data_IF_310832457979
#
_entry.id   IF_310832457979
#
_cell.length_a   1.000
_cell.length_b   1.000
_cell.length_c   1.000
_cell.angle_alpha   90.00
_cell.angle_beta   90.00
_cell.angle_gamma   90.00
#
_symmetry.space_group_name_H-M   'P 1'
#
loop_
_entity.id
_entity.type
_entity.pdbx_description
1 polymer ?
#
# COMPACT_ATOMS: atom_id res chain seq x y z
N UNK A 1 7.48 -13.07 -5.86
CA UNK A 1 8.08 -11.51 -5.89
C UNK A 1 9.24 -12.45 -6.60
N UNK A 2 9.77 -12.31 -7.78
CA UNK A 2 11.45 -12.26 -8.07
C UNK A 2 12.07 -11.66 -8.86
N UNK A 3 13.81 -11.35 -9.09
CA UNK A 3 14.21 -10.44 -10.17
C UNK A 3 13.25 -11.17 -11.56
N UNK A 4 13.39 -10.46 -12.33
CA UNK A 4 12.43 -10.48 -14.01
C UNK A 4 10.80 -11.21 -13.72
N UNK A 5 9.90 -10.79 -12.46
CA UNK A 5 8.90 -11.87 -12.30
C UNK A 5 8.22 -10.98 -13.36
N UNK A 6 7.91 -9.72 -14.20
CA UNK A 6 7.40 -9.30 -15.36
C UNK A 6 7.57 -9.69 -16.41
N UNK A 7 8.62 -10.89 -16.77
CA UNK A 7 8.87 -11.83 -17.94
C UNK A 7 8.04 -13.20 -17.36
N UNK A 8 8.26 -13.33 -15.93
CA UNK A 8 7.76 -14.93 -16.24
C UNK A 8 6.11 -14.21 -16.12
N UNK A 9 5.93 -13.56 -15.38
CA UNK A 9 4.21 -13.58 -15.85
C UNK A 9 3.52 -13.34 -16.85
N UNK A 10 4.55 -12.26 -17.79
CA UNK A 10 4.13 -12.59 -19.22
C UNK A 10 4.47 -13.81 -19.80
N UNK A 11 5.47 -14.53 -19.77
CA UNK A 11 5.55 -15.70 -20.59
C UNK A 11 4.47 -17.11 -20.05
N UNK A 12 4.33 -16.40 -18.48
CA UNK A 12 2.39 -17.31 -18.51
C UNK A 12 1.47 -17.04 -19.37
N UNK A 13 1.28 -15.80 -19.45
CA UNK A 13 0.11 -15.38 -20.11
C UNK A 13 0.35 -15.35 -21.47
N UNK A 14 1.21 -15.77 -22.07
CA UNK A 14 1.57 -16.19 -23.74
C UNK A 14 1.37 -17.53 -23.58
N UNK A 15 1.34 -18.22 -23.11
CA UNK A 15 0.96 -19.47 -23.01
C UNK A 15 -0.78 -19.34 -23.38
N UNK A 16 -1.60 -18.99 -22.95
CA UNK A 16 -3.29 -19.10 -23.45
C UNK A 16 -3.69 -18.66 -24.43
N UNK A 17 -2.54 -17.40 -25.14
CA UNK A 17 -2.79 -17.07 -25.92
C UNK A 17 -2.41 -17.84 -27.29
N UNK A 18 -1.01 -18.35 -27.52
CA UNK A 18 -0.64 -19.11 -28.48
C UNK A 18 -1.36 -20.23 -28.75
N UNK A 19 -1.85 -21.36 -27.67
CA UNK A 19 -2.73 -22.48 -28.04
C UNK A 19 -4.45 -21.86 -28.45
N UNK A 20 -4.61 -20.64 -28.05
CA UNK A 20 -6.06 -20.11 -28.44
C UNK A 20 -6.64 -20.23 -27.19
N UNK A 21 -6.50 -20.66 -25.74
CA UNK A 21 -7.38 -20.90 -25.13
C UNK A 21 -7.95 -19.72 -24.18
N UNK A 22 -7.78 -18.22 -24.82
CA UNK A 22 -8.07 -16.66 -24.43
C UNK A 22 -9.70 -16.94 -24.98
N UNK A 23 -10.68 -16.56 -23.75
CA UNK A 23 -11.88 -16.47 -23.96
C UNK A 23 -13.03 -17.53 -24.93
N UNK A 24 -12.65 -18.28 -24.31
CA UNK A 24 -13.59 -19.45 -24.18
C UNK A 24 -13.60 -20.27 -23.05
N UNK A 25 -15.07 -21.37 -23.14
CA UNK A 25 -15.53 -21.93 -21.77
C UNK A 25 -14.31 -22.80 -21.52
N UNK A 26 -14.22 -22.93 -20.24
CA UNK A 26 -12.88 -23.58 -19.50
C UNK A 26 -11.57 -23.40 -20.16
N UNK A 27 -11.39 -22.24 -20.80
CA UNK A 27 -10.36 -21.77 -20.60
C UNK A 27 -9.57 -20.37 -20.05
N UNK A 28 -8.52 -19.77 -19.80
CA UNK A 28 -7.78 -18.87 -18.90
C UNK A 28 -7.23 -18.08 -19.57
N UNK A 29 -6.65 -16.82 -18.92
CA UNK A 29 -5.99 -16.08 -19.80
C UNK A 29 -4.58 -15.95 -18.96
N UNK A 30 -3.85 -17.01 -17.97
CA UNK A 30 -3.16 -17.17 -17.51
C UNK A 30 -2.90 -16.27 -16.12
N UNK A 31 -3.87 -16.11 -15.84
CA UNK A 31 -4.20 -15.02 -14.20
C UNK A 31 -5.55 -15.86 -13.32
N UNK A 32 -5.00 -15.56 -12.02
CA UNK A 32 -6.17 -15.90 -11.10
C UNK A 32 -7.25 -15.40 -11.38
N UNK A 33 -8.50 -16.13 -11.58
CA UNK A 33 -9.96 -15.93 -10.94
C UNK A 33 -10.18 -15.18 -9.87
N UNK A 34 -11.05 -14.56 -10.38
CA UNK A 34 -11.29 -13.09 -9.81
C UNK A 34 -12.70 -13.68 -8.78
N UNK A 35 -12.93 -12.83 -7.66
CA UNK A 35 -14.38 -13.04 -6.91
C UNK A 35 -15.70 -12.25 -7.56
N UNK A 36 -16.82 -12.94 -7.24
CA UNK A 36 -17.88 -11.69 -7.84
C UNK A 36 -17.96 -10.55 -6.64
N UNK A 37 -18.13 -9.60 -7.11
CA UNK A 37 -17.94 -8.23 -5.87
C UNK A 37 -19.50 -7.21 -6.41
N UNK A 38 -19.83 -6.34 -5.08
CA UNK A 38 -20.52 -5.24 -4.54
C UNK A 38 -19.77 -4.42 -5.06
N UNK A 39 -20.22 -3.26 -5.81
CA UNK A 39 -19.40 -1.95 -6.15
C UNK A 39 -20.00 -1.14 -5.02
N UNK A 40 -18.73 -0.75 -4.23
CA UNK A 40 -19.18 0.48 -3.06
C UNK A 40 -18.78 1.86 -3.73
N UNK A 41 -19.05 2.95 -3.98
CA UNK A 41 -18.79 4.29 -3.66
C UNK A 41 -17.42 4.67 -3.07
N UNK A 42 -16.46 4.87 -3.35
CA UNK A 42 -15.67 5.18 -3.01
C UNK A 42 -15.06 6.36 -2.57
N UNK A 43 -14.25 6.72 -1.56
CA UNK A 43 -14.14 8.24 -1.11
C UNK A 43 -13.50 8.47 -2.28
N UNK A 44 -13.90 10.19 -2.52
CA UNK A 44 -13.37 10.89 -3.96
C UNK A 44 -11.90 11.20 -3.71
N UNK A 45 -11.30 10.82 -4.25
CA UNK A 45 -9.81 11.34 -4.60
C UNK A 45 -9.09 12.52 -4.95
N UNK A 46 -8.56 13.25 -4.43
CA UNK A 46 -7.98 14.51 -5.00
C UNK A 46 -7.49 14.56 -6.13
N UNK A 47 -7.26 15.22 -7.06
CA UNK A 47 -6.31 15.31 -8.29
C UNK A 47 -4.45 15.33 -7.44
N UNK A 48 -4.21 14.47 -7.70
CA UNK A 48 -2.29 14.94 -7.21
C UNK A 48 -1.83 15.29 -8.37
N UNK A 49 -1.58 17.31 -7.87
CA UNK A 49 -0.51 18.06 -8.68
C UNK A 49 0.74 17.26 -8.96
N UNK A 50 1.38 16.50 -8.79
CA UNK A 50 2.45 15.70 -8.24
C UNK A 50 2.69 14.38 -9.52
N UNK A 51 2.89 14.98 -10.49
CA UNK A 51 3.10 13.55 -11.83
C UNK A 51 4.32 12.74 -11.71
N UNK A 52 4.86 13.40 -10.99
CA UNK A 52 6.68 12.52 -10.64
C UNK A 52 6.39 11.08 -10.04
N UNK A 53 6.83 9.82 -10.33
CA UNK A 53 6.19 9.04 -9.35
C UNK A 53 7.30 8.36 -9.77
N UNK A 54 7.93 7.50 -8.62
CA UNK A 54 8.55 6.27 -8.14
C UNK A 54 7.91 5.03 -7.77
N UNK A 55 8.86 3.84 -8.01
CA UNK A 55 8.17 2.66 -7.63
C UNK A 55 7.67 2.49 -6.05
N UNK A 56 6.69 2.17 -5.60
CA UNK A 56 6.70 1.64 -4.52
C UNK A 56 7.44 1.18 -3.43
N UNK A 57 8.37 0.29 -4.12
CA UNK A 57 9.33 -0.64 -3.47
C UNK A 57 10.85 0.62 -3.54
N UNK A 58 11.01 1.36 -4.26
CA UNK A 58 12.19 2.27 -3.94
C UNK A 58 12.05 3.39 -3.39
N UNK A 59 10.91 3.70 -2.05
CA UNK A 59 10.75 4.91 -1.24
C UNK A 59 11.99 4.63 -0.17
N UNK A 60 12.49 3.93 0.11
CA UNK A 60 13.91 3.92 1.29
C UNK A 60 15.16 4.15 0.55
N UNK A 61 15.48 4.37 -0.75
CA UNK A 61 15.95 4.92 -1.65
C UNK A 61 15.46 6.53 -2.13
N UNK A 62 14.80 6.49 -2.52
CA UNK A 62 14.25 8.13 -2.33
C UNK A 62 14.18 8.89 -0.82
N UNK A 63 14.11 8.56 -0.14
CA UNK A 63 14.49 8.80 1.58
C UNK A 63 16.47 8.89 1.71
N UNK A 64 17.36 8.14 1.26
CA UNK A 64 18.67 8.06 1.24
C UNK A 64 18.98 8.55 0.33
N UNK A 65 19.01 8.45 -0.98
CA UNK A 65 19.88 9.25 -2.46
C UNK A 65 18.55 9.41 -3.25
N UNK A 66 17.17 10.45 -2.81
CA UNK A 66 16.54 10.74 -3.79
C UNK A 66 17.39 11.34 -5.25
N UNK A 67 18.32 12.66 -4.42
CA UNK A 67 18.57 13.48 -5.98
C UNK A 67 19.36 12.50 -6.78
N UNK A 68 19.83 11.41 -6.53
CA UNK A 68 20.61 10.74 -7.32
C UNK A 68 20.00 9.83 -8.06
N UNK A 69 18.42 9.42 -7.64
CA UNK A 69 17.54 8.79 -7.86
C UNK A 69 17.31 9.47 -9.95
N UNK A 70 17.36 8.42 -10.72
CA UNK A 70 17.10 9.10 -12.21
C UNK A 70 16.01 8.28 -12.91
N UNK A 71 15.46 8.57 -14.14
CA UNK A 71 14.49 8.05 -15.15
C UNK A 71 14.94 6.52 -15.47
N UNK A 72 16.57 6.48 -15.87
CA UNK A 72 17.20 5.66 -16.53
C UNK A 72 17.55 4.24 -15.64
N UNK A 73 18.05 5.33 -14.19
CA UNK A 73 18.89 3.92 -13.27
C UNK A 73 17.65 3.51 -12.66
N UNK A 74 16.87 4.24 -11.86
CA UNK A 74 15.82 4.11 -10.73
C UNK A 74 14.31 3.76 -11.08
N UNK A 75 14.11 4.12 -12.66
CA UNK A 75 12.51 4.27 -12.76
C UNK A 75 11.83 5.67 -12.59
N UNK A 76 12.70 6.52 -12.50
CA UNK A 76 11.56 7.63 -12.06
C UNK A 76 10.67 8.09 -13.43
N UNK A 77 9.51 8.37 -12.77
CA UNK A 77 8.73 8.92 -14.53
C UNK A 77 8.20 10.41 -13.95
N UNK A 78 8.30 10.70 -15.18
CA UNK A 78 7.25 12.10 -15.43
C UNK A 78 8.90 13.39 -14.89
N UNK A 79 9.87 12.37 -14.56
CA UNK A 79 11.06 13.45 -14.60
C UNK A 79 11.98 13.17 -15.23
N UNK A 80 13.49 13.39 -15.53
CA UNK A 80 14.74 12.96 -15.42
C UNK A 80 15.34 12.55 -14.22
N UNK A 81 15.00 12.81 -12.94
CA UNK A 81 15.11 12.38 -11.73
C UNK A 81 14.48 13.43 -10.67
N UNK A 82 15.01 12.84 -9.04
CA UNK A 82 13.82 13.88 -8.37
C UNK A 82 14.89 14.91 -7.88
N UNK A 83 13.93 15.77 -7.42
CA UNK A 83 14.90 17.10 -7.26
C UNK A 83 15.35 17.08 -5.57
N UNK A 84 14.45 16.24 -4.62
CA UNK A 84 14.36 16.13 -3.28
C UNK A 84 14.24 15.15 -2.48
N UNK A 85 14.98 14.27 -1.52
CA UNK A 85 14.53 13.39 -0.90
C UNK A 85 13.24 13.38 -0.59
N UNK A 86 12.77 12.10 -0.28
CA UNK A 86 11.17 12.45 0.87
C UNK A 86 11.80 12.57 1.93
N UNK A 87 10.97 13.23 3.10
CA UNK A 87 11.76 14.02 4.56
C UNK A 87 10.39 13.05 5.47
N UNK A 88 9.22 12.68 4.91
CA UNK A 88 7.49 12.70 5.40
C UNK A 88 7.24 11.23 5.22
N UNK A 89 7.15 10.75 6.37
CA UNK A 89 6.04 9.59 6.29
C UNK A 89 5.01 9.64 6.58
N UNK A 90 3.31 9.30 6.11
CA UNK A 90 2.62 9.27 6.48
C UNK A 90 1.90 7.59 6.92
N UNK A 91 2.01 6.81 7.74
CA UNK A 91 1.62 5.02 7.31
C UNK A 91 0.51 4.90 8.41
N UNK A 92 -0.34 4.59 7.69
CA UNK A 92 -1.68 4.36 8.28
C UNK A 92 -2.19 2.97 7.80
N UNK A 93 -2.61 2.12 8.79
CA UNK A 93 -2.43 0.84 9.41
C UNK A 93 -1.53 0.26 8.49
N UNK A 94 -0.17 0.49 8.26
CA UNK A 94 0.83 -0.21 7.62
C UNK A 94 2.01 -1.11 7.92
N UNK A 95 2.41 -1.97 8.00
CA UNK A 95 3.68 -2.16 8.41
C UNK A 95 4.87 -2.41 7.13
N UNK A 96 4.32 -1.70 6.21
CA UNK A 96 5.22 -1.60 4.96
C UNK A 96 6.54 -1.04 5.01
N UNK A 97 6.48 0.11 6.55
CA UNK A 97 8.26 1.03 5.89
C UNK A 97 9.10 -0.02 7.33
N UNK A 98 8.65 -1.31 7.82
CA UNK A 98 9.66 -1.83 8.09
C UNK A 98 9.53 -3.45 7.68
N UNK A 99 8.54 -4.31 8.52
CA UNK A 99 8.10 -6.17 8.46
C UNK A 99 8.00 -6.28 7.05
N UNK A 100 7.12 -5.35 6.08
CA UNK A 100 6.76 -6.05 4.65
C UNK A 100 7.27 -5.07 3.65
N UNK A 101 8.80 -4.52 3.59
CA UNK A 101 9.70 -3.90 3.05
C UNK A 101 10.79 -5.18 3.12
N UNK A 102 11.69 -5.24 1.94
CA UNK A 102 12.97 -6.06 1.96
C UNK A 102 13.67 -5.61 2.96
N UNK A 103 14.65 -6.15 3.27
CA UNK A 103 16.37 -5.15 3.62
C UNK A 103 15.99 -4.40 5.51
N UNK A 104 15.38 -4.81 5.82
CA UNK A 104 15.12 -4.36 7.51
C UNK A 104 16.10 -3.82 8.08
N UNK A 105 17.26 -4.44 8.00
CA UNK A 105 18.27 -3.83 8.58
C UNK A 105 19.08 -2.52 8.24
N UNK A 106 18.75 -2.24 6.43
CA UNK A 106 19.02 -0.91 5.81
C UNK A 106 17.82 -0.23 5.71
N UNK A 107 16.63 -0.53 6.24
CA UNK A 107 15.51 0.26 6.64
C UNK A 107 16.07 0.66 7.79
N UNK A 108 15.90 0.35 8.71
CA UNK A 108 16.20 0.28 9.73
C UNK A 108 16.97 1.58 10.23
N UNK A 109 18.47 1.24 9.94
CA UNK A 109 19.71 2.22 10.11
C UNK A 109 19.30 3.75 8.86
N UNK A 110 18.10 3.61 7.81
CA UNK A 110 17.42 4.72 7.32
C UNK A 110 16.49 5.40 7.92
N UNK A 111 15.58 4.62 8.85
CA UNK A 111 14.79 5.32 9.66
C UNK A 111 15.09 6.13 11.10
N UNK A 112 16.32 5.06 11.20
CA UNK A 112 16.80 5.77 12.57
C UNK A 112 17.24 7.21 12.38
N UNK A 113 17.96 7.20 10.96
CA UNK A 113 18.48 8.57 10.76
C UNK A 113 17.67 9.73 10.67
N UNK A 114 17.37 10.59 11.72
CA UNK A 114 16.42 11.86 11.71
C UNK A 114 16.78 13.31 10.67
N UNK A 115 17.95 12.85 10.00
CA UNK A 115 18.84 14.00 9.24
C UNK A 115 18.01 13.05 7.58
N UNK A 116 17.78 11.61 7.71
CA UNK A 116 17.29 11.50 6.21
C UNK A 116 15.42 11.53 6.36
N UNK A 117 14.91 10.90 7.46
CA UNK A 117 13.50 10.86 7.50
C UNK A 117 12.91 12.00 8.71
N UNK A 118 12.62 12.89 8.23
CA UNK A 118 12.89 13.93 9.60
C UNK A 118 11.29 13.72 10.17
N UNK A 119 10.01 13.24 9.52
CA UNK A 119 9.06 12.80 10.53
C UNK A 119 8.31 11.93 9.86
N UNK A 120 8.02 10.81 10.82
CA UNK A 120 7.04 9.31 10.71
C UNK A 120 5.99 9.46 11.73
N UNK A 121 4.94 9.90 10.79
CA UNK A 121 3.33 9.86 10.91
C UNK A 121 2.92 8.52 11.19
N UNK A 122 2.57 7.81 12.17
CA UNK A 122 2.16 6.01 12.07
C UNK A 122 0.86 6.57 13.10
N UNK A 123 -0.85 6.23 12.34
CA UNK A 123 -1.83 5.78 12.74
C UNK A 123 -1.95 4.28 12.79
N UNK A 124 -1.96 3.86 14.16
CA UNK A 124 -2.67 2.14 14.32
C UNK A 124 -3.19 2.08 15.39
N UNK A 125 -3.42 0.88 15.28
CA UNK A 125 -4.67 0.01 16.95
C UNK A 125 -3.55 -0.67 17.48
N UNK A 126 -2.74 -1.03 17.07
CA UNK A 126 -1.72 -1.57 18.41
C UNK A 126 0.00 -1.07 17.68
N UNK A 127 0.77 -1.17 18.99
CA UNK A 127 2.14 -1.40 19.18
C UNK A 127 2.79 -1.64 18.17
N UNK A 128 3.02 -1.84 16.83
CA UNK A 128 3.46 -2.64 15.75
C UNK A 128 4.45 -2.33 15.74
N UNK A 129 5.52 -3.36 14.77
CA UNK A 129 7.02 -3.12 14.36
C UNK A 129 6.96 -1.44 13.83
N UNK A 130 6.14 -0.81 12.65
CA UNK A 130 6.30 0.39 12.37
C UNK A 130 5.91 1.53 13.09
N UNK A 131 4.90 1.28 14.12
CA UNK A 131 4.95 2.19 15.00
C UNK A 131 6.05 2.78 15.94
N UNK A 132 6.81 1.69 16.05
CA UNK A 132 8.14 1.92 16.80
C UNK A 132 8.84 2.89 16.43
N UNK A 133 8.74 3.52 14.76
CA UNK A 133 10.03 4.20 14.36
C UNK A 133 8.85 5.79 14.20
N UNK A 134 7.54 5.72 15.06
CA UNK A 134 7.01 7.07 14.66
C UNK A 134 7.27 8.13 15.46
N UNK A 135 7.42 9.32 15.19
CA UNK A 135 8.00 10.43 15.63
C UNK A 135 5.88 11.00 16.52
N UNK A 136 5.54 10.65 15.48
CA UNK A 136 4.11 11.12 16.50
C UNK A 136 3.03 9.69 15.77
N UNK A 137 2.45 9.14 17.04
CA UNK A 137 1.74 8.02 17.14
C UNK A 137 0.38 8.24 17.60
N UNK A 138 -0.80 7.72 16.50
CA UNK A 138 -1.63 8.42 16.43
C UNK A 138 -3.01 7.31 16.95
N UNK A 139 -3.72 6.66 17.60
CA UNK A 139 -4.44 5.52 18.25
C UNK A 139 -5.63 5.63 17.37
N UNK A 140 -5.98 4.63 16.31
CA UNK A 140 -7.05 4.41 15.22
C UNK A 140 -8.05 3.50 16.51
N UNK A 141 -9.41 3.68 15.65
CA UNK A 141 -10.35 2.12 16.55
C UNK A 141 -10.28 1.57 15.55
N UNK A 142 -10.57 0.23 16.18
CA UNK A 142 -10.46 -1.25 15.99
C UNK A 142 -12.15 -1.24 14.85
N UNK A 143 -11.77 -2.06 14.01
CA UNK A 143 -13.23 -2.21 13.17
C UNK A 143 -14.30 -2.46 14.07
N UNK A 144 -14.07 -3.01 15.46
CA UNK A 144 -15.48 -3.35 16.36
C UNK A 144 -15.87 -2.31 17.11
N UNK A 145 -15.04 -0.95 16.60
CA UNK A 145 -15.64 -0.03 17.67
C UNK A 145 -15.81 1.13 17.02
N UNK A 146 -16.30 0.80 15.26
CA UNK A 146 -16.88 2.10 13.83
C UNK A 146 -18.09 1.09 13.42
N UNK A 147 -18.63 1.98 12.64
CA UNK A 147 -18.97 1.80 11.70
C UNK A 147 -18.40 1.35 10.38
N UNK A 148 -18.98 0.57 9.53
CA UNK A 148 -18.15 0.23 8.12
C UNK A 148 -18.83 -0.80 7.43
N UNK A 149 -18.91 -1.11 6.25
CA UNK A 149 -19.10 -1.44 4.81
C UNK A 149 -18.08 -2.52 4.82
N UNK A 150 -18.16 -3.72 4.66
CA UNK A 150 -17.58 -5.20 4.40
C UNK A 150 -17.62 -6.12 2.95
N UNK A 151 -16.83 -6.15 2.10
CA UNK A 151 -17.39 -6.81 0.98
C UNK A 151 -16.77 -7.74 0.73
N UNK A 152 -17.17 -8.84 0.23
CA UNK A 152 -16.95 -10.53 0.27
C UNK A 152 -15.65 -10.41 0.09
N UNK A 153 -14.83 -9.75 -1.01
CA UNK A 153 -13.57 -9.71 -1.23
C UNK A 153 -13.18 -11.50 -1.44
N UNK A 154 -12.33 -12.33 -1.00
CA UNK A 154 -12.12 -13.50 -1.70
C UNK A 154 -13.03 -13.93 -0.94
N UNK A 155 -14.07 -14.23 0.26
CA UNK A 155 -14.61 -15.42 0.97
C UNK A 155 -15.93 -15.68 0.59
N UNK A 156 -16.18 -15.54 -0.83
CA UNK A 156 -18.12 -16.30 -1.43
C UNK A 156 -17.67 -16.33 -2.63
N UNK A 157 -18.48 -17.10 -3.41
CA UNK A 157 -19.03 -16.94 -5.00
C UNK A 157 -20.13 -16.23 -5.42
N UNK A 158 -20.35 -15.54 -4.32
CA UNK A 158 -21.59 -14.79 -4.63
C UNK A 158 -21.26 -12.83 -3.91
N UNK A 159 -21.13 -12.02 -4.40
CA UNK A 159 -21.19 -10.97 -4.56
C UNK A 159 -21.77 -10.33 -3.16
N UNK A 160 -21.69 -9.92 -1.86
CA UNK A 160 -22.43 -9.06 -0.94
C UNK A 160 -21.26 -8.13 -0.13
N UNK A 161 -22.04 -7.58 0.49
CA UNK A 161 -22.04 -6.56 1.68
C UNK A 161 -22.40 -6.60 2.90
N UNK A 162 -21.43 -7.20 4.34
CA UNK A 162 -21.82 -6.76 5.57
C UNK A 162 -21.50 -5.23 5.81
N UNK A 163 -22.76 -4.67 6.29
CA UNK A 163 -23.00 -3.54 7.32
C UNK A 163 -22.52 -3.99 8.44
N UNK A 164 -21.92 -3.20 9.41
CA UNK A 164 -21.31 -3.59 10.90
C UNK A 164 -21.35 -2.05 11.60
N UNK A 165 -22.43 -2.33 12.38
CA UNK A 165 -21.92 -1.41 13.89
C UNK A 165 -21.34 -1.96 15.21
N UNK A 166 -20.65 -0.73 15.20
CA UNK A 166 -19.64 -0.91 16.87
C UNK A 166 -20.21 -2.15 17.63
N UNK A 167 -19.49 -2.89 17.55
CA UNK A 167 -19.92 -3.92 18.57
C UNK A 167 -19.27 -3.51 20.13
N UNK A 168 -19.09 -2.32 20.03
CA UNK A 168 -17.94 -1.83 21.59
C UNK A 168 -17.78 -0.10 21.57
N UNK A 169 -17.85 0.75 22.50
CA UNK A 169 -17.47 1.61 21.95
C UNK A 169 -15.90 2.16 22.29
N UNK A 170 -15.55 2.83 21.59
CA UNK A 170 -14.42 3.75 21.27
C UNK A 170 -13.66 3.33 22.84
N UNK A 171 -12.77 3.19 23.05
CA UNK A 171 -11.54 3.05 24.22
C UNK A 171 -10.76 4.01 24.41
N UNK A 172 -10.58 4.55 25.55
CA UNK A 172 -8.91 5.39 25.45
C UNK A 172 -9.70 6.98 24.94
N UNK A 173 -8.93 7.39 24.35
CA UNK A 173 -8.32 8.63 23.76
C UNK A 173 -8.57 8.43 22.03
N UNK A 174 -8.95 7.04 21.42
CA UNK A 174 -8.97 6.66 20.14
C UNK A 174 -10.12 7.50 19.53
N UNK A 175 -9.45 7.66 17.74
CA UNK A 175 -10.29 8.23 17.35
C UNK A 175 -10.16 7.83 15.97
N UNK A 176 -11.27 7.51 14.90
CA UNK A 176 -11.43 6.90 13.57
C UNK A 176 -10.48 7.72 12.83
N UNK A 177 -10.28 6.92 11.93
CA UNK A 177 -9.35 8.08 10.60
C UNK A 177 -9.98 9.13 10.07
N UNK A 178 -11.18 9.11 10.07
CA UNK A 178 -11.71 10.50 9.05
C UNK A 178 -12.48 11.37 10.26
N UNK A 179 -12.02 11.19 11.49
CA UNK A 179 -11.51 12.49 12.22
C UNK A 179 -10.60 12.71 12.40
N UNK A 180 -9.50 11.86 12.26
CA UNK A 180 -7.99 12.28 12.27
C UNK A 180 -7.38 13.13 11.14
N UNK A 181 -8.12 12.85 9.92
CA UNK A 181 -8.44 13.62 9.08
C UNK A 181 -8.78 14.42 8.39
N UNK A 182 -9.97 15.35 9.26
CA UNK A 182 -11.12 15.92 9.75
C UNK A 182 -9.99 17.53 9.65
#
# INVERSE_FOLDING_TARGET
>A
RQANGELSARAITMLPILTGNVGINGGNSGARESTYTITIERLPVLENPVKTAISCFTWTDAIARGPEMTATRDGVRGKEKLDVPIKFLWNYAGNTIINQHSDINKTHEILQDESKCETIVVIDNFMTSSAKYADLLLPDLMTVEQEDIIPNDYAGNMGYLIFIQPATSAKFERKPIYWILS
#
